data_IF_266764279865
#
_entry.id   IF_266764279865
#
_cell.length_a   1.000
_cell.length_b   1.000
_cell.length_c   1.000
_cell.angle_alpha   90.00
_cell.angle_beta   90.00
_cell.angle_gamma   90.00
#
_symmetry.space_group_name_H-M   'P 1'
#
loop_
_entity.id
_entity.type
_entity.pdbx_description
1 polymer ?
#
# COMPACT_ATOMS: atom_id res chain seq x y z
N UNK A 1 -15.86 22.95 5.25
CA UNK A 1 -16.91 22.10 4.07
C UNK A 1 -16.00 21.46 4.63
N UNK A 2 -16.87 20.15 4.56
CA UNK A 2 -15.93 18.40 4.82
C UNK A 2 -16.19 18.02 3.08
N UNK A 3 -15.21 17.46 2.76
CA UNK A 3 -15.02 16.84 1.51
C UNK A 3 -16.04 15.48 1.23
N UNK A 4 -17.09 15.65 0.27
CA UNK A 4 -17.83 14.36 0.21
C UNK A 4 -17.21 13.04 0.30
N UNK A 5 -16.40 12.82 0.26
CA UNK A 5 -15.49 11.37 0.19
C UNK A 5 -15.54 11.40 2.10
N UNK A 6 -15.62 12.00 2.82
CA UNK A 6 -15.55 12.37 4.11
C UNK A 6 -16.72 12.21 5.26
N UNK A 7 -17.89 12.10 4.01
CA UNK A 7 -19.33 11.84 4.78
C UNK A 7 -19.15 10.36 5.16
N UNK A 8 -19.22 10.17 6.52
CA UNK A 8 -18.92 8.73 7.01
C UNK A 8 -19.85 7.80 6.56
N UNK A 9 -21.66 8.27 6.38
CA UNK A 9 -22.27 7.23 6.26
C UNK A 9 -22.85 7.11 4.52
N UNK A 10 -22.28 7.78 3.78
CA UNK A 10 -22.32 7.57 2.11
C UNK A 10 -20.57 7.25 1.69
N UNK A 11 -19.84 6.86 2.71
CA UNK A 11 -18.62 6.23 1.76
C UNK A 11 -18.23 5.13 2.54
N UNK A 12 -17.84 4.05 0.84
CA UNK A 12 -18.30 2.80 0.42
C UNK A 12 -16.85 1.94 1.38
N UNK A 13 -16.07 2.52 2.75
CA UNK A 13 -15.41 2.18 3.77
C UNK A 13 -16.45 1.73 4.75
N UNK A 14 -17.55 2.15 4.82
CA UNK A 14 -18.14 1.80 6.09
C UNK A 14 -19.18 0.81 5.62
N UNK A 15 -20.00 1.41 4.09
CA UNK A 15 -21.48 0.45 3.99
C UNK A 15 -20.99 0.33 2.22
N UNK A 16 -20.55 -1.03 2.12
CA UNK A 16 -19.89 -1.62 0.71
C UNK A 16 -21.05 -1.42 0.01
N UNK A 17 -22.18 -1.06 -0.04
CA UNK A 17 -23.24 -0.70 -1.10
C UNK A 17 -23.01 0.43 -1.90
N UNK A 18 -21.92 1.53 -1.11
CA UNK A 18 -21.54 3.03 -1.63
C UNK A 18 -20.78 3.03 -2.41
N UNK A 19 -20.02 4.36 -2.64
CA UNK A 19 -18.74 4.59 -3.63
C UNK A 19 -17.84 4.53 -2.69
N UNK A 20 -16.60 4.07 -2.88
CA UNK A 20 -15.66 5.00 -2.36
C UNK A 20 -13.88 3.85 -2.97
N UNK A 21 -13.32 4.60 -2.72
CA UNK A 21 -11.35 4.42 -3.77
C UNK A 21 -10.42 4.69 -2.48
N UNK A 22 -9.57 5.80 -2.82
CA UNK A 22 -8.28 5.79 -2.41
C UNK A 22 -8.53 7.13 -1.25
N UNK A 23 -9.29 8.20 -1.71
CA UNK A 23 -9.53 10.08 -0.77
C UNK A 23 -9.35 9.43 0.46
N UNK A 24 -10.63 8.98 0.99
CA UNK A 24 -10.68 8.49 2.27
C UNK A 24 -9.60 7.93 2.82
N UNK A 25 -9.04 6.48 2.53
CA UNK A 25 -7.98 6.08 3.10
C UNK A 25 -6.83 6.81 3.13
N UNK A 26 -6.57 7.58 2.18
CA UNK A 26 -5.07 8.62 2.57
C UNK A 26 -5.80 9.91 3.33
N UNK A 27 -6.68 10.25 3.12
CA UNK A 27 -7.17 10.84 4.65
C UNK A 27 -6.90 10.72 6.17
N UNK A 28 -7.36 9.15 6.34
CA UNK A 28 -7.07 8.53 7.24
C UNK A 28 -6.11 8.28 7.24
N UNK A 29 -5.29 7.82 6.80
CA UNK A 29 -3.71 7.46 7.16
C UNK A 29 -3.16 8.58 7.70
N UNK A 30 -3.08 9.89 6.96
CA UNK A 30 -2.48 10.71 7.45
C UNK A 30 -2.91 11.63 8.80
N UNK A 31 -4.65 11.38 9.15
CA UNK A 31 -4.72 12.03 9.91
C UNK A 31 -5.15 11.09 11.39
N UNK A 32 -5.06 9.85 10.82
CA UNK A 32 -4.63 9.06 12.31
C UNK A 32 -3.30 8.92 13.14
N UNK A 33 -2.01 9.40 11.86
CA UNK A 33 -0.44 9.18 12.46
C UNK A 33 -0.47 10.90 13.59
N UNK A 34 -1.19 12.01 12.97
CA UNK A 34 -1.80 12.82 13.46
C UNK A 34 -2.36 13.20 14.48
N UNK A 35 -3.61 12.12 14.99
CA UNK A 35 -4.07 11.95 16.20
C UNK A 35 -2.98 11.16 16.93
N UNK A 36 -2.63 10.22 16.58
CA UNK A 36 -1.64 9.46 17.47
C UNK A 36 -0.52 9.98 18.01
N UNK A 37 0.07 10.75 17.52
CA UNK A 37 1.58 11.79 18.07
C UNK A 37 1.12 12.81 18.74
N UNK A 38 -0.32 13.89 17.86
CA UNK A 38 -0.23 14.62 19.59
C UNK A 38 -1.35 14.55 20.21
N UNK A 39 -1.92 13.28 20.19
CA UNK A 39 -2.61 13.18 21.17
C UNK A 39 -3.89 13.45 21.62
N UNK A 40 -4.56 14.48 20.46
CA UNK A 40 -5.56 14.97 20.64
C UNK A 40 -7.15 14.22 21.13
N UNK A 41 -7.72 14.60 22.03
CA UNK A 41 -8.82 13.50 22.29
C UNK A 41 -9.87 13.40 21.23
N UNK A 42 -10.13 14.72 20.63
CA UNK A 42 -11.38 14.90 19.21
C UNK A 42 -10.85 14.02 18.21
N UNK A 43 -9.76 14.22 17.66
CA UNK A 43 -9.14 13.63 16.71
C UNK A 43 -9.01 11.81 17.28
N UNK A 44 -9.01 11.61 17.96
CA UNK A 44 -8.58 10.17 18.57
C UNK A 44 -10.09 9.45 18.61
N UNK A 45 -10.74 10.28 18.72
CA UNK A 45 -12.50 10.02 18.98
C UNK A 45 -12.80 9.78 17.41
N UNK A 46 -12.36 10.34 16.58
CA UNK A 46 -12.92 10.38 15.00
C UNK A 46 -12.13 9.23 14.66
N UNK A 47 -10.92 9.36 14.81
CA UNK A 47 -9.92 7.88 14.21
C UNK A 47 -10.97 6.57 14.86
N UNK A 48 -10.87 6.67 16.20
CA UNK A 48 -11.64 5.44 16.59
C UNK A 48 -12.38 5.11 15.88
N UNK A 49 -13.90 5.73 15.76
CA UNK A 49 -15.57 6.18 14.51
C UNK A 49 -14.96 5.02 13.90
N UNK A 50 -14.17 6.00 12.73
CA UNK A 50 -13.61 5.39 11.55
C UNK A 50 -13.42 4.23 11.44
N UNK A 51 -12.05 3.93 12.20
CA UNK A 51 -11.26 2.44 12.27
C UNK A 51 -12.44 1.58 12.69
N UNK A 52 -13.79 1.57 13.25
CA UNK A 52 -14.16 0.84 13.77
C UNK A 52 -15.42 0.49 12.97
N UNK A 53 -16.13 1.51 12.35
CA UNK A 53 -16.79 1.46 11.02
C UNK A 53 -15.97 0.85 10.08
N UNK A 54 -15.34 0.78 9.53
CA UNK A 54 -14.01 -0.02 8.44
C UNK A 54 -14.44 -1.76 9.08
N UNK A 55 -13.52 -1.89 10.27
CA UNK A 55 -13.37 -3.30 10.59
C UNK A 55 -15.25 -3.66 10.60
N UNK A 56 -16.08 -2.92 10.88
CA UNK A 56 -17.34 -3.76 10.75
C UNK A 56 -17.54 -4.03 9.68
N UNK A 57 -17.37 -3.33 8.35
CA UNK A 57 -17.42 -3.66 6.92
C UNK A 57 -16.86 -4.82 6.48
N UNK A 58 -15.81 -5.69 7.10
CA UNK A 58 -15.43 -6.95 6.77
C UNK A 58 -16.24 -7.96 6.67
N UNK A 59 -16.79 -8.42 5.44
CA UNK A 59 -17.47 -9.61 4.84
C UNK A 59 -16.51 -11.26 5.78
N UNK A 60 -17.80 -11.89 5.08
CA UNK A 60 -17.38 -13.36 5.74
C UNK A 60 -15.64 -13.90 4.93
N UNK A 61 -15.77 -13.59 3.43
CA UNK A 61 -14.59 -14.11 3.17
C UNK A 61 -13.15 -13.24 3.54
N UNK A 62 -13.30 -12.37 3.81
CA UNK A 62 -12.51 -11.47 4.26
C UNK A 62 -12.22 -10.07 3.68
N UNK A 63 -12.94 -9.92 2.71
CA UNK A 63 -13.23 -9.07 1.81
C UNK A 63 -13.53 -7.42 2.89
N UNK A 64 -13.05 -6.06 2.69
CA UNK A 64 -13.32 -5.16 3.56
C UNK A 64 -13.59 -4.08 2.68
N UNK A 65 -14.83 -3.20 2.63
CA UNK A 65 -15.07 -1.97 2.00
C UNK A 65 -16.12 -1.80 0.84
N UNK A 66 -15.81 -0.98 -0.21
CA UNK A 66 -16.84 -0.98 -1.30
C UNK A 66 -16.60 -2.26 -2.25
N UNK A 67 -18.17 -2.42 -2.06
CA UNK A 67 -18.50 -3.87 -3.07
C UNK A 67 -17.87 -3.60 -4.66
N UNK A 68 -18.34 -2.60 -5.06
CA UNK A 68 -17.77 -2.33 -6.37
C UNK A 68 -16.52 -2.26 -6.76
N UNK A 69 -15.56 -2.41 -5.59
CA UNK A 69 -14.09 -2.41 -5.99
C UNK A 69 -13.66 -3.74 -6.84
N UNK A 70 -14.46 -4.66 -6.01
CA UNK A 70 -14.32 -6.43 -6.28
C UNK A 70 -14.02 -6.88 -7.47
N UNK A 71 -14.33 -5.77 -8.35
CA UNK A 71 -15.15 -6.19 -9.78
C UNK A 71 -14.26 -4.87 -10.57
N UNK A 72 -13.87 -4.01 -10.38
CA UNK A 72 -13.36 -2.46 -10.90
C UNK A 72 -12.56 -2.64 -11.68
N UNK A 73 -11.12 -3.42 -11.36
CA UNK A 73 -10.22 -3.74 -12.18
C UNK A 73 -10.59 -5.08 -13.80
N UNK A 74 -10.99 -4.29 -14.58
CA UNK A 74 -11.17 -5.73 -15.63
C UNK A 74 -12.45 -6.96 -15.26
N UNK A 75 -13.18 -6.81 -14.30
CA UNK A 75 -14.04 -7.89 -13.78
C UNK A 75 -13.56 -8.69 -12.40
N UNK A 76 -12.18 -8.08 -11.93
CA UNK A 76 -11.13 -8.33 -10.72
C UNK A 76 -11.40 -7.36 -9.63
N UNK A 77 -10.76 -7.48 -8.28
CA UNK A 77 -10.66 -6.99 -7.39
C UNK A 77 -9.38 -6.17 -7.62
N UNK A 78 -9.74 -4.50 -7.08
CA UNK A 78 -8.91 -3.70 -7.37
C UNK A 78 -8.55 -3.70 -5.55
N UNK A 79 -7.50 -3.90 -5.21
CA UNK A 79 -6.76 -4.21 -3.81
C UNK A 79 -5.93 -2.98 -3.39
N UNK A 80 -5.79 -2.26 -4.46
CA UNK A 80 -5.04 -0.75 -3.86
C UNK A 80 -5.03 0.27 -3.61
N UNK A 81 -6.66 0.68 -3.19
CA UNK A 81 -7.45 1.51 -2.14
C UNK A 81 -6.81 0.74 -0.79
N UNK A 82 -7.47 -0.56 -0.77
CA UNK A 82 -7.07 -1.02 0.40
C UNK A 82 -5.98 -1.29 1.04
N UNK A 83 -4.71 -1.33 0.28
CA UNK A 83 -3.30 -1.49 0.45
C UNK A 83 -2.61 0.22 1.49
N UNK A 84 -3.39 0.92 1.36
CA UNK A 84 -3.47 2.66 1.42
C UNK A 84 -4.04 1.89 3.46
N UNK A 85 -5.36 1.44 3.43
CA UNK A 85 -6.09 1.63 4.44
C UNK A 85 -5.07 0.38 5.60
N UNK A 86 -4.27 -1.08 5.47
CA UNK A 86 -3.28 -2.03 5.82
C UNK A 86 -2.12 -1.05 6.44
N UNK A 87 -1.90 0.26 6.05
CA UNK A 87 -0.39 1.20 6.98
C UNK A 87 -1.79 1.51 8.04
N UNK A 88 -2.54 2.45 7.90
CA UNK A 88 -3.69 2.51 8.86
C UNK A 88 -3.66 1.94 10.15
N UNK A 89 -4.36 0.66 9.59
CA UNK A 89 -4.35 -0.50 10.78
C UNK A 89 -2.89 -0.53 11.58
N UNK A 90 -1.95 -0.35 10.82
CA UNK A 90 -0.72 -1.03 11.42
C UNK A 90 -0.20 0.49 11.97
N UNK A 91 -0.18 1.40 12.30
CA UNK A 91 -0.01 2.59 12.71
C UNK A 91 -1.14 2.08 14.26
N UNK A 92 -2.39 1.98 13.62
CA UNK A 92 -3.20 2.27 15.19
C UNK A 92 -3.11 0.92 15.89
N UNK A 93 -2.85 -0.10 15.34
CA UNK A 93 -1.82 -1.76 16.28
C UNK A 93 -1.17 -1.20 16.85
N UNK A 94 0.05 -0.20 16.65
CA UNK A 94 1.68 -0.30 17.10
C UNK A 94 0.88 0.85 18.23
N UNK A 95 0.40 2.01 17.81
CA UNK A 95 -0.70 2.66 19.07
C UNK A 95 -1.61 2.44 19.92
N UNK A 96 -2.23 1.54 20.02
CA UNK A 96 -3.30 1.28 20.62
C UNK A 96 -3.19 -0.56 20.92
N UNK A 97 -2.60 -0.99 20.77
CA UNK A 97 -2.50 -2.50 20.83
C UNK A 97 -4.16 -3.50 20.79
N UNK A 98 -4.76 -2.51 20.04
CA UNK A 98 -6.11 -3.52 19.63
C UNK A 98 -5.66 -4.41 18.62
N UNK A 99 -5.87 -5.80 19.62
CA UNK A 99 -5.81 -7.19 18.82
C UNK A 99 -6.75 -7.30 17.57
N UNK A 100 -8.14 -6.74 17.62
CA UNK A 100 -9.33 -7.14 16.46
C UNK A 100 -8.25 -6.21 15.23
N UNK A 101 -7.15 -5.81 14.97
CA UNK A 101 -6.42 -5.69 13.66
C UNK A 101 -6.17 -7.03 13.30
N UNK A 102 -5.19 -7.62 14.04
CA UNK A 102 -4.43 -8.78 14.06
C UNK A 102 -5.17 -9.71 13.21
N UNK A 103 -6.39 -9.75 13.88
CA UNK A 103 -7.85 -11.22 13.42
C UNK A 103 -8.04 -10.46 11.73
N UNK A 104 -8.13 -9.12 12.09
CA UNK A 104 -8.95 -8.73 10.73
C UNK A 104 -7.84 -8.49 9.06
N UNK A 105 -6.90 -8.03 9.69
CA UNK A 105 -5.93 -8.54 8.69
C UNK A 105 -5.43 -9.76 8.29
N UNK A 106 -5.45 -10.75 9.41
CA UNK A 106 -4.94 -12.14 8.90
C UNK A 106 -6.64 -12.53 7.54
N UNK A 107 -7.72 -12.17 7.87
CA UNK A 107 -9.16 -12.59 7.09
C UNK A 107 -8.66 -11.60 6.00
N UNK A 108 -8.34 -10.46 5.69
CA UNK A 108 -8.22 -9.48 5.01
C UNK A 108 -7.09 -10.48 3.54
N UNK A 109 -5.73 -10.96 4.52
CA UNK A 109 -5.33 -11.61 3.65
C UNK A 109 -5.46 -13.07 3.20
N UNK A 110 -6.42 -13.19 3.87
CA UNK A 110 -6.85 -14.90 3.77
C UNK A 110 -7.93 -14.91 2.11
N UNK A 111 -8.64 -13.38 2.04
CA UNK A 111 -8.77 -13.25 0.99
C UNK A 111 -8.46 -13.29 -0.18
N UNK A 112 -7.24 -11.91 -0.28
CA UNK A 112 -5.94 -12.06 -0.56
C UNK A 112 -5.58 -13.43 -1.27
N UNK A 113 -4.79 -13.79 -0.37
CA UNK A 113 -4.36 -15.43 -1.19
C UNK A 113 -5.40 -16.68 -1.58
N UNK A 114 -6.61 -16.60 -1.86
CA UNK A 114 -7.53 -17.06 -2.41
C UNK A 114 -7.74 -16.37 -4.01
N UNK A 115 -7.23 -15.43 -3.99
CA UNK A 115 -7.38 -14.46 -5.38
C UNK A 115 -6.41 -15.15 -6.62
N UNK A 116 -6.91 -15.46 -7.55
CA UNK A 116 -5.97 -16.07 -8.64
C UNK A 116 -4.67 -15.38 -8.83
N UNK A 117 -3.61 -15.95 -9.08
CA UNK A 117 -2.10 -15.25 -9.70
C UNK A 117 -2.25 -14.05 -10.82
N UNK A 118 -3.53 -13.67 -11.38
CA UNK A 118 -3.72 -12.66 -12.56
C UNK A 118 -3.97 -11.49 -12.07
N UNK A 119 -4.63 -11.17 -10.77
CA UNK A 119 -4.90 -10.16 -9.61
C UNK A 119 -4.00 -9.44 -9.25
N UNK A 120 -2.42 -9.99 -9.68
CA UNK A 120 -1.69 -9.37 -8.96
C UNK A 120 -1.12 -8.44 -10.32
N UNK A 121 -1.26 -8.59 -11.20
CA UNK A 121 -1.05 -8.30 -13.13
C UNK A 121 -1.03 -6.62 -12.87
N UNK A 122 -2.44 -6.53 -12.42
CA UNK A 122 -3.18 -5.18 -12.67
C UNK A 122 -2.95 -4.11 -11.45
N UNK A 123 -4.17 -2.85 -12.59
CA UNK A 123 -4.05 -1.44 -11.51
C UNK A 123 -2.54 -1.16 -10.98
N UNK A 124 -2.52 -0.06 -9.95
CA UNK A 124 -1.70 0.67 -9.44
C UNK A 124 -1.10 -0.31 -8.36
N UNK A 125 -2.04 -1.10 -8.16
CA UNK A 125 -0.83 -2.55 -7.01
C UNK A 125 0.07 -3.34 -7.71
N UNK A 126 -0.24 -3.30 -9.21
CA UNK A 126 0.61 -4.27 -9.89
C UNK A 126 2.71 -3.63 -9.63
N UNK A 127 2.70 -2.20 -9.67
CA UNK A 127 4.19 -1.80 -9.30
C UNK A 127 4.13 -1.60 -7.77
N UNK A 128 3.23 -1.14 -6.76
CA UNK A 128 2.80 -1.04 -5.85
C UNK A 128 3.37 -2.10 -4.55
N UNK A 129 3.34 -3.15 -5.18
CA UNK A 129 3.17 -4.46 -4.05
C UNK A 129 4.35 -4.80 -2.90
N UNK A 130 5.16 -4.00 -2.92
CA UNK A 130 6.10 -3.66 -1.45
C UNK A 130 5.71 -2.71 -0.72
N UNK A 131 4.62 -2.19 -0.63
CA UNK A 131 3.95 -1.73 0.73
C UNK A 131 3.30 -2.73 1.19
N UNK A 132 2.90 -3.18 0.36
CA UNK A 132 1.99 -4.74 0.99
C UNK A 132 2.82 -5.86 1.67
N UNK A 133 3.64 -5.92 0.59
CA UNK A 133 5.09 -7.44 1.21
C UNK A 133 5.56 -6.34 2.67
N UNK A 134 6.07 -5.94 2.86
CA UNK A 134 6.66 -4.85 4.28
C UNK A 134 5.06 -4.88 5.27
N UNK A 135 4.11 -5.30 4.95
CA UNK A 135 2.84 -5.15 5.89
C UNK A 135 2.14 -6.96 6.17
N UNK A 136 2.56 -7.53 5.61
CA UNK A 136 2.81 -8.73 5.14
C UNK A 136 3.72 -9.44 6.14
N UNK A 137 5.15 -9.19 5.67
CA UNK A 137 6.12 -9.33 6.87
C UNK A 137 5.61 -8.89 8.14
N UNK A 138 5.32 -7.54 8.76
CA UNK A 138 4.95 -7.14 9.84
C UNK A 138 3.92 -7.89 10.77
N UNK A 139 2.99 -8.33 9.87
CA UNK A 139 2.17 -9.44 10.38
C UNK A 139 2.36 -10.33 10.57
N UNK A 140 2.99 -11.54 9.72
CA UNK A 140 3.90 -12.26 10.22
C UNK A 140 4.34 -12.67 11.20
N UNK A 141 5.42 -11.55 11.69
CA UNK A 141 6.16 -11.49 12.19
C UNK A 141 5.43 -11.65 14.16
N UNK A 142 4.30 -11.41 13.89
CA UNK A 142 3.57 -10.95 15.28
C UNK A 142 2.59 -12.36 15.12
N UNK A 143 2.60 -12.78 14.33
CA UNK A 143 0.86 -14.23 14.39
C UNK A 143 1.76 -15.49 14.41
N UNK A 144 0.82 -16.49 14.56
CA UNK A 144 1.72 -17.77 14.55
C UNK A 144 0.81 -18.62 13.31
N UNK A 145 1.43 -19.61 13.12
CA UNK A 145 0.90 -20.82 12.26
C UNK A 145 0.75 -19.85 11.00
N UNK A 146 1.23 -18.75 10.34
CA UNK A 146 0.56 -18.39 8.91
C UNK A 146 2.06 -17.94 7.83
N UNK A 147 2.63 -19.65 7.66
CA UNK A 147 3.48 -19.40 7.16
C UNK A 147 2.74 -19.13 5.54
N UNK A 148 1.35 -19.33 5.31
CA UNK A 148 0.87 -19.18 3.97
C UNK A 148 0.98 -17.36 3.83
N UNK A 149 1.41 -16.98 4.29
CA UNK A 149 1.79 -15.27 4.16
C UNK A 149 3.13 -15.30 3.60
N UNK A 150 3.94 -16.11 3.83
CA UNK A 150 5.64 -16.25 3.00
C UNK A 150 5.17 -16.75 1.32
N UNK A 151 3.96 -17.57 1.17
CA UNK A 151 3.50 -18.63 0.28
C UNK A 151 3.14 -16.75 -0.33
N UNK A 152 2.27 -16.32 0.31
CA UNK A 152 1.52 -15.33 -0.43
C UNK A 152 2.68 -14.12 -1.47
N UNK A 153 3.67 -13.70 -0.10
CA UNK A 153 4.67 -12.71 -1.08
C UNK A 153 5.46 -13.28 -2.11
N UNK A 154 5.37 -14.96 -2.51
CA UNK A 154 6.46 -15.45 -3.30
C UNK A 154 5.26 -15.67 -4.35
N UNK A 155 4.28 -15.38 -4.41
CA UNK A 155 2.78 -15.47 -5.32
C UNK A 155 2.99 -14.09 -5.83
N UNK A 156 3.26 -12.89 -4.60
CA UNK A 156 3.28 -11.37 -5.21
C UNK A 156 4.53 -10.89 -6.41
N UNK A 157 5.42 -11.39 -5.59
CA UNK A 157 7.24 -11.50 -6.22
C UNK A 157 7.00 -12.06 -7.47
N UNK A 158 6.41 -13.08 -7.85
CA UNK A 158 6.82 -13.71 -9.05
C UNK A 158 5.82 -13.22 -10.07
N UNK A 159 4.19 -12.63 -9.94
CA UNK A 159 3.74 -11.83 -10.92
C UNK A 159 3.17 -10.20 -10.99
N UNK A 160 3.77 -9.59 -9.68
CA UNK A 160 3.68 -8.09 -10.02
C UNK A 160 4.70 -7.48 -10.99
N UNK A 161 5.04 -6.49 -10.70
CA UNK A 161 6.14 -6.07 -11.89
C UNK A 161 7.39 -6.22 -11.51
N UNK A 162 8.38 -6.93 -12.26
CA UNK A 162 9.81 -7.25 -11.62
C UNK A 162 10.76 -6.00 -11.65
N UNK A 163 10.85 -5.75 -10.40
CA UNK A 163 11.87 -4.95 -10.01
C UNK A 163 13.30 -5.64 -9.73
N UNK A 164 13.79 -6.55 -10.06
CA UNK A 164 14.75 -7.09 -10.16
C UNK A 164 15.61 -6.64 -11.10
N UNK A 165 15.30 -6.68 -12.25
CA UNK A 165 15.95 -6.51 -13.45
C UNK A 165 16.05 -5.07 -13.95
N UNK A 166 15.57 -4.24 -13.79
CA UNK A 166 14.93 -3.17 -14.48
C UNK A 166 13.94 -2.51 -13.77
N UNK A 167 14.05 -0.95 -14.39
CA UNK A 167 12.92 0.10 -14.03
C UNK A 167 11.57 -0.09 -14.65
N UNK A 168 10.67 -0.85 -13.50
CA UNK A 168 9.36 -1.16 -14.60
C UNK A 168 8.36 -0.16 -15.09
N UNK A 169 8.63 1.22 -14.81
CA UNK A 169 7.89 1.97 -14.92
C UNK A 169 8.08 3.76 -14.50
N UNK A 170 8.38 4.53 -15.53
CA UNK A 170 8.64 5.55 -15.08
C UNK A 170 8.03 6.81 -14.14
N UNK A 171 6.90 6.57 -13.87
CA UNK A 171 5.66 7.08 -12.91
C UNK A 171 6.45 7.46 -11.65
N UNK A 172 6.92 8.46 -11.27
CA UNK A 172 6.99 8.96 -9.93
C UNK A 172 6.43 8.33 -8.47
N UNK A 173 5.56 7.88 -8.53
CA UNK A 173 4.74 7.80 -7.26
C UNK A 173 5.07 6.06 -7.49
N UNK A 174 4.90 5.13 -8.42
CA UNK A 174 5.18 4.03 -9.06
C UNK A 174 6.70 3.60 -8.35
N UNK A 175 7.49 4.81 -8.53
CA UNK A 175 8.90 4.42 -8.23
C UNK A 175 9.16 4.07 -6.87
N UNK A 176 8.83 5.26 -6.76
CA UNK A 176 9.09 5.74 -4.82
C UNK A 176 8.43 4.66 -3.83
N UNK A 177 7.12 3.82 -4.64
CA UNK A 177 6.64 3.18 -3.49
C UNK A 177 7.03 1.61 -3.70
N UNK A 178 7.87 1.13 -5.24
CA UNK A 178 7.68 0.11 -5.52
C UNK A 178 9.47 -0.21 -5.63
N UNK A 179 10.37 0.08 -5.85
CA UNK A 179 11.56 0.03 -6.10
C UNK A 179 12.71 -0.75 -4.75
N UNK A 180 11.88 -0.58 -3.79
CA UNK A 180 12.19 -1.36 -2.66
C UNK A 180 11.92 -3.13 -2.19
N UNK A 181 10.93 -3.26 -2.68
CA UNK A 181 10.19 -4.65 -3.43
C UNK A 181 11.82 -5.90 -3.39
N UNK A 182 12.54 -5.50 -4.19
CA UNK A 182 13.54 -6.69 -3.97
C UNK A 182 14.30 -6.82 -2.52
N UNK A 183 14.59 -6.00 -1.96
CA UNK A 183 15.25 -6.10 -0.98
C UNK A 183 14.09 -6.63 0.45
N UNK A 184 12.96 -6.36 0.32
CA UNK A 184 11.72 -6.91 0.91
C UNK A 184 11.67 -8.43 0.69
N UNK A 185 11.59 -9.10 -0.42
CA UNK A 185 11.69 -9.81 -0.39
C UNK A 185 12.56 -10.41 -0.49
N UNK A 186 13.80 -10.58 0.28
CA UNK A 186 15.01 -10.89 0.22
C UNK A 186 14.76 -11.62 1.94
N UNK A 187 14.17 -11.24 3.07
CA UNK A 187 13.96 -11.37 4.28
C UNK A 187 12.94 -12.61 3.97
N UNK A 188 12.48 -13.10 2.63
CA UNK A 188 11.46 -14.46 2.67
C UNK A 188 12.38 -15.36 2.47
N UNK A 189 13.04 -15.04 1.03
CA UNK A 189 13.75 -16.10 0.59
C UNK A 189 15.32 -16.32 1.61
N UNK A 190 16.36 -15.63 1.33
CA UNK A 190 17.41 -15.42 1.77
C UNK A 190 18.10 -14.29 1.87
N UNK A 191 17.91 -13.98 3.26
CA UNK A 191 18.68 -12.85 3.71
C UNK A 191 20.15 -12.20 3.25
N UNK A 192 20.88 -13.40 2.81
CA UNK A 192 22.03 -13.71 2.55
C UNK A 192 22.66 -13.40 1.40
N UNK A 193 21.90 -13.22 0.44
CA UNK A 193 21.81 -12.94 -1.22
C UNK A 193 21.49 -11.48 -1.41
N UNK A 194 22.86 -11.40 -1.74
CA UNK A 194 23.04 -9.63 -1.86
C UNK A 194 22.43 -9.27 -3.25
N UNK A 195 21.89 -10.11 -4.24
CA UNK A 195 21.50 -9.88 -5.73
C UNK A 195 20.24 -8.79 -5.43
N UNK A 196 19.28 -9.46 -4.51
CA UNK A 196 18.29 -8.51 -3.96
C UNK A 196 18.13 -7.06 -3.58
N UNK A 197 19.11 -6.61 -2.69
CA UNK A 197 19.62 -5.46 -2.62
C UNK A 197 20.16 -4.75 -3.41
N UNK A 198 20.85 -5.57 -4.00
CA UNK A 198 21.32 -4.88 -4.84
C UNK A 198 20.67 -4.20 -6.66
N UNK A 199 19.66 -5.03 -6.58
CA UNK A 199 18.49 -4.73 -7.66
C UNK A 199 17.77 -3.59 -6.97
N UNK A 200 17.43 -3.08 -5.32
CA UNK A 200 17.08 -1.98 -4.78
C UNK A 200 17.89 -0.79 -5.00
N UNK A 201 18.75 -0.81 -5.23
CA UNK A 201 20.06 -0.11 -5.22
C UNK A 201 20.05 0.47 -6.70
N UNK A 202 20.67 -0.29 -7.46
CA UNK A 202 20.66 -0.32 -9.01
C UNK A 202 19.06 0.33 -9.28
N UNK A 203 17.92 0.19 -9.03
CA UNK A 203 16.74 1.31 -9.39
C UNK A 203 17.05 2.69 -8.78
N UNK A 204 17.33 2.50 -7.67
CA UNK A 204 17.64 3.78 -6.93
C UNK A 204 18.60 4.52 -7.87
N UNK A 205 19.80 3.99 -7.18
CA UNK A 205 20.51 4.53 -8.36
C UNK A 205 20.07 5.03 -9.88
N UNK A 206 19.68 4.73 -10.64
CA UNK A 206 19.31 4.77 -12.09
C UNK A 206 18.69 6.08 -12.15
N UNK A 207 17.66 6.01 -11.14
CA UNK A 207 16.52 7.27 -10.97
C UNK A 207 17.38 8.11 -10.64
N UNK A 208 18.13 8.35 -9.52
CA UNK A 208 18.76 9.38 -8.98
C UNK A 208 19.97 10.07 -9.79
N UNK A 209 20.58 9.32 -10.96
CA UNK A 209 21.70 9.84 -11.37
C UNK A 209 21.18 10.05 -12.71
N UNK A 210 19.74 9.85 -13.54
CA UNK A 210 19.41 10.41 -14.37
C UNK A 210 18.28 11.54 -14.01
N UNK A 211 17.49 11.53 -13.01
CA UNK A 211 16.18 12.41 -12.67
C UNK A 211 16.62 13.43 -10.88
N UNK A 212 17.60 12.49 -10.59
CA UNK A 212 18.17 13.17 -9.25
C UNK A 212 18.63 14.83 -9.25
N UNK A 213 18.68 15.43 -9.63
CA UNK A 213 19.27 16.50 -10.64
C UNK A 213 17.95 17.87 -9.76
N UNK A 214 17.24 17.37 -8.74
CA UNK A 214 16.11 18.00 -8.17
C UNK A 214 16.42 18.49 -6.52
N UNK A 215 16.28 19.67 -6.35
CA UNK A 215 16.95 19.60 -5.19
C UNK A 215 16.18 19.44 -4.03
N UNK A 216 16.74 18.70 -2.81
CA UNK A 216 15.64 18.75 -1.64
C UNK A 216 16.05 16.87 -1.57
N UNK A 217 16.83 16.53 -2.50
CA UNK A 217 16.78 14.94 -2.74
C UNK A 217 15.72 13.98 -3.22
N UNK A 218 15.02 14.66 -3.80
CA UNK A 218 14.15 14.32 -4.93
C UNK A 218 14.69 14.17 -6.46
N UNK A 219 13.27 13.77 -7.19
CA UNK A 219 13.92 13.47 -8.57
C UNK A 219 12.72 14.34 -9.08
N UNK A 220 13.34 15.08 -10.81
CA UNK A 220 11.80 15.05 -11.68
C UNK A 220 11.28 14.62 -12.28
N UNK A 221 10.19 14.45 -11.69
CA UNK A 221 8.36 13.75 -12.55
C UNK A 221 7.57 14.14 -12.04
N UNK A 222 6.81 15.03 -12.57
CA UNK A 222 5.84 15.66 -12.26
C UNK A 222 4.59 15.05 -12.98
N UNK A 223 4.77 13.56 -12.98
CA UNK A 223 3.82 12.25 -12.87
C UNK A 223 4.83 11.47 -13.34
N UNK A 224 5.36 11.24 -14.87
CA UNK A 224 6.63 10.36 -15.36
C UNK A 224 7.92 10.84 -15.18
N UNK A 225 8.97 10.68 -15.17
CA UNK A 225 10.20 10.81 -15.17
C UNK A 225 10.32 11.06 -16.68
N UNK A 226 11.00 12.22 -17.53
CA UNK A 226 10.86 12.35 -18.67
C UNK A 226 12.39 12.37 -19.10
N UNK A 227 12.98 11.53 -20.27
CA UNK A 227 14.51 11.75 -21.04
C UNK A 227 14.31 13.36 -21.17
N UNK A 228 15.96 13.93 -20.77
CA UNK A 228 16.12 14.96 -21.05
C UNK A 228 15.78 16.40 -20.47
N UNK A 229 14.30 16.20 -19.78
CA UNK A 229 13.98 16.52 -18.39
C UNK A 229 14.15 16.49 -17.54
N UNK A 230 15.75 16.63 -17.15
CA UNK A 230 16.20 16.27 -15.81
C UNK A 230 16.02 17.23 -14.33
N UNK A 231 15.53 18.66 -15.02
CA UNK A 231 16.12 19.60 -14.28
C UNK A 231 14.70 19.87 -13.43
N UNK A 232 14.69 21.23 -12.25
CA UNK A 232 13.56 21.37 -11.66
C UNK A 232 12.18 21.98 -12.28
N UNK A 233 12.27 22.52 -13.50
CA UNK A 233 11.52 22.78 -14.63
C UNK A 233 10.50 21.35 -15.09
N UNK A 234 11.12 20.28 -15.05
CA UNK A 234 9.91 19.14 -15.07
C UNK A 234 8.89 18.89 -13.95
N UNK A 235 9.74 19.56 -12.78
CA UNK A 235 8.44 20.06 -11.63
C UNK A 235 8.34 18.25 -10.97
N UNK A 236 7.91 18.23 -9.86
CA UNK A 236 7.39 17.33 -8.93
C UNK A 236 6.12 16.86 -8.49
N UNK A 237 6.08 15.37 -8.82
CA UNK A 237 4.19 15.11 -8.08
C UNK A 237 4.87 14.96 -6.96
N UNK A 238 4.39 15.41 -6.26
CA UNK A 238 4.36 15.10 -4.24
C UNK A 238 4.14 13.93 -3.72
N UNK A 239 3.39 13.32 -5.08
CA UNK A 239 2.85 11.75 -4.34
C UNK A 239 3.98 10.03 -4.47
N UNK A 240 5.43 11.05 -4.76
CA UNK A 240 6.70 9.92 -5.43
C UNK A 240 7.42 11.05 -3.93
#
# INVERSE_FOLDING_TARGET
>A
DISDYLIYDQCGWIDSKKLGWEEMPYWLRGFADLAFVTGDSDALKLVQHWIDGILNSQQSDGWFGPDILRHSLEGKPDLWPAMILINVFRSYYEYSNDNRIMEFLLRYFQFVSNQSNDVFKHGWAYTRWSDNIDSIIWLFNRTNNTDWLLDLIHRIHSNAANWMDSLPTRHNVNIAQGFREPALYSFVVNPSDPSFIRATYNNYEQVMNEFGQFPGGGFAGDENCRQGFSDPRQGFETCG
#
